data_IF_476680349216
#
_entry.id   IF_476680349216
#
_cell.length_a   1.000
_cell.length_b   1.000
_cell.length_c   1.000
_cell.angle_alpha   90.00
_cell.angle_beta   90.00
_cell.angle_gamma   90.00
#
_symmetry.space_group_name_H-M   'P 1'
#
loop_
_entity.id
_entity.type
_entity.pdbx_description
1 polymer ?
#
# COMPACT_ATOMS: atom_id res chain seq x y z
N UNK A 1 9.41 -10.25 0.67
CA UNK A 1 8.03 -9.80 -0.29
C UNK A 1 8.15 -11.47 -1.19
N UNK A 2 7.13 -12.19 -0.81
CA UNK A 2 7.43 -13.19 -1.22
C UNK A 2 7.25 -13.28 -2.88
N UNK A 3 7.79 -14.39 -3.19
CA UNK A 3 8.11 -14.32 -4.69
C UNK A 3 6.80 -15.07 -5.74
N UNK A 4 5.76 -15.21 -4.71
CA UNK A 4 4.08 -15.05 -5.45
C UNK A 4 3.03 -13.20 -5.67
N UNK A 5 4.21 -12.82 -5.40
CA UNK A 5 3.43 -11.25 -5.64
C UNK A 5 3.95 -10.36 -6.17
N UNK A 6 4.85 -10.38 -6.88
CA UNK A 6 5.79 -9.46 -7.78
C UNK A 6 5.48 -8.16 -8.32
N UNK A 7 4.06 -7.79 -8.56
CA UNK A 7 3.07 -6.70 -8.87
C UNK A 7 1.66 -6.61 -7.89
N UNK A 8 1.18 -7.48 -7.27
CA UNK A 8 0.41 -7.57 -6.72
C UNK A 8 0.04 -6.81 -5.58
N UNK A 9 1.40 -6.21 -4.89
CA UNK A 9 1.54 -5.20 -3.74
C UNK A 9 0.84 -3.96 -3.73
N UNK A 10 1.40 -3.40 -4.78
CA UNK A 10 1.23 -2.15 -5.21
C UNK A 10 -0.55 -2.08 -5.53
N UNK A 11 -0.54 -2.88 -6.90
CA UNK A 11 -1.98 -2.46 -7.26
C UNK A 11 -3.29 -3.01 -6.81
N UNK A 12 -3.10 -4.29 -6.08
CA UNK A 12 -4.55 -5.18 -6.10
C UNK A 12 -4.94 -5.08 -4.42
N UNK A 13 -3.46 -4.72 -3.60
CA UNK A 13 -3.33 -4.35 -2.24
C UNK A 13 -4.27 -3.28 -2.06
N UNK A 14 -4.04 -2.14 -3.49
CA UNK A 14 -4.51 -0.59 -3.39
C UNK A 14 -6.02 -0.70 -3.38
N UNK A 15 -6.54 -1.56 -3.99
CA UNK A 15 -8.21 -2.22 -4.03
C UNK A 15 -8.61 -2.52 -2.79
N UNK A 16 -8.11 -3.45 -2.44
CA UNK A 16 -8.07 -3.79 -1.10
C UNK A 16 -8.28 -3.13 0.24
N UNK A 17 -7.53 -2.35 -0.06
CA UNK A 17 -7.38 -0.55 0.85
C UNK A 17 -8.29 -0.12 0.95
N UNK A 18 -8.62 -0.04 -0.48
CA UNK A 18 -9.81 1.30 -0.93
C UNK A 18 -11.33 0.68 -0.09
N UNK A 19 -11.17 -0.66 -0.12
CA UNK A 19 -12.84 -1.36 0.22
C UNK A 19 -12.99 -2.02 1.25
N UNK A 20 -11.53 -2.37 1.96
CA UNK A 20 -12.24 -3.25 3.09
C UNK A 20 -12.54 -2.25 4.28
N UNK A 21 -13.46 -2.74 4.82
CA UNK A 21 -13.76 -2.52 6.14
C UNK A 21 -12.48 -3.07 7.28
N UNK A 22 -13.04 -2.79 9.01
CA UNK A 22 -12.25 -3.44 9.65
C UNK A 22 -13.00 -4.23 10.98
N UNK A 23 -12.88 -5.36 11.37
CA UNK A 23 -13.65 -6.17 11.92
C UNK A 23 -14.40 -6.20 11.41
N UNK A 24 -15.68 -6.48 12.71
CA UNK A 24 -17.09 -6.97 11.82
C UNK A 24 -17.67 -6.08 11.21
N UNK A 25 -16.89 -4.56 10.89
CA UNK A 25 -17.94 -3.05 10.16
C UNK A 25 -17.26 -2.77 8.48
N UNK A 26 -18.39 -3.28 7.67
CA UNK A 26 -17.96 -3.16 6.38
C UNK A 26 -17.38 -1.30 6.51
N UNK A 27 -16.50 -0.80 5.31
CA UNK A 27 -16.07 0.40 5.45
C UNK A 27 -17.17 1.24 5.33
N UNK A 28 -18.31 1.49 4.85
CA UNK A 28 -19.70 2.40 4.68
C UNK A 28 -20.17 2.09 6.36
N UNK A 29 -19.81 1.55 6.76
CA UNK A 29 -20.57 1.66 8.51
C UNK A 29 -19.29 1.81 9.33
N UNK A 30 -17.77 1.75 8.79
CA UNK A 30 -16.99 2.54 9.91
C UNK A 30 -16.97 4.08 9.43
N UNK A 31 -17.22 4.50 8.17
CA UNK A 31 -17.00 5.41 7.60
C UNK A 31 -18.52 6.79 8.49
N UNK A 32 -19.13 5.84 9.02
CA UNK A 32 -20.31 6.55 9.94
C UNK A 32 -20.10 6.53 10.97
N UNK A 33 -19.49 5.63 11.54
CA UNK A 33 -19.26 5.83 12.92
C UNK A 33 -18.34 6.49 13.26
N UNK A 34 -17.29 6.71 12.18
CA UNK A 34 -16.02 8.23 12.53
C UNK A 34 -16.48 9.72 11.64
N UNK A 35 -17.81 9.34 11.57
CA UNK A 35 -18.29 10.59 10.84
C UNK A 35 -18.12 11.74 12.31
N UNK A 36 -17.37 13.00 11.57
CA UNK A 36 -17.11 14.10 12.83
C UNK A 36 -15.82 13.81 13.45
N UNK A 37 -15.36 12.55 13.71
CA UNK A 37 -13.81 12.58 14.06
C UNK A 37 -13.20 12.88 12.78
N UNK A 38 -12.07 13.47 13.57
CA UNK A 38 -10.42 13.71 12.20
C UNK A 38 -9.44 12.66 12.63
N UNK A 39 -9.75 11.48 11.99
CA UNK A 39 -8.78 10.43 12.33
C UNK A 39 -8.34 9.23 10.83
N UNK A 40 -7.52 9.13 10.56
CA UNK A 40 -7.20 8.28 9.78
C UNK A 40 -6.30 7.09 10.33
N UNK A 41 -6.65 5.77 9.99
CA UNK A 41 -5.48 4.86 10.42
C UNK A 41 -5.35 3.80 9.38
N UNK A 42 -4.71 3.47 8.66
CA UNK A 42 -4.58 2.25 7.38
C UNK A 42 -2.68 1.62 7.52
N UNK A 43 -3.00 0.10 6.89
CA UNK A 43 -1.76 -0.76 6.66
C UNK A 43 -1.31 -0.13 5.15
N UNK A 44 -0.24 0.24 5.19
CA UNK A 44 1.08 -0.14 4.03
C UNK A 44 1.93 -1.18 3.93
N UNK A 45 2.08 -1.39 2.73
CA UNK A 45 2.61 -2.59 2.05
C UNK A 45 3.29 -2.74 1.24
N UNK A 46 4.87 -2.01 1.41
CA UNK A 46 5.96 -1.25 0.38
C UNK A 46 7.11 -3.02 -0.01
N UNK A 47 7.75 -2.31 -0.58
CA UNK A 47 9.05 -2.92 -1.15
C UNK A 47 9.95 -3.48 -0.38
N UNK A 48 10.45 -3.13 0.67
CA UNK A 48 11.22 -3.20 1.63
C UNK A 48 10.56 -2.95 3.29
N UNK A 49 9.39 -2.10 3.54
CA UNK A 49 8.65 -2.24 4.88
C UNK A 49 7.59 -2.27 4.50
N UNK A 50 6.44 -3.05 5.82
CA UNK A 50 4.86 -2.56 6.05
C UNK A 50 5.20 -1.95 7.59
N UNK A 51 3.89 -0.79 7.39
CA UNK A 51 3.55 -0.13 8.39
C UNK A 51 2.54 -0.36 8.72
N UNK A 52 1.83 0.08 10.20
CA UNK A 52 0.16 0.94 10.41
C UNK A 52 0.56 2.69 10.42
N UNK A 53 -0.18 3.04 9.36
CA UNK A 53 -0.25 5.04 10.24
C UNK A 53 -0.72 5.35 10.15
N UNK A 54 -1.06 6.52 10.46
CA UNK A 54 -2.15 7.59 10.73
C UNK A 54 -1.87 8.70 11.31
N UNK A 55 -2.75 9.35 11.02
CA UNK A 55 -2.99 10.62 11.95
C UNK A 55 -4.31 10.71 12.88
N UNK A 56 -4.47 11.74 14.06
CA UNK A 56 -5.76 12.29 14.48
C UNK A 56 -5.60 13.73 15.05
N UNK A 57 -6.76 14.11 15.69
CA UNK A 57 -6.34 15.40 16.66
C UNK A 57 -6.12 15.03 17.59
N UNK A 58 -6.02 15.90 18.60
CA UNK A 58 -5.47 15.00 20.25
C UNK A 58 -7.05 14.40 20.77
N UNK A 59 -8.23 14.88 20.16
CA UNK A 59 -9.63 14.83 20.99
C UNK A 59 -9.58 13.18 20.39
N UNK A 60 -9.34 12.87 19.31
CA UNK A 60 -9.33 11.49 18.47
C UNK A 60 -8.28 10.70 19.01
N UNK A 61 -7.18 10.96 19.44
CA UNK A 61 -5.66 10.35 19.87
C UNK A 61 -6.47 8.90 20.13
N UNK A 62 -7.08 8.52 20.82
CA UNK A 62 -7.52 7.03 21.24
C UNK A 62 -8.52 6.30 20.24
N UNK A 63 -9.40 6.94 19.70
CA UNK A 63 -9.80 6.40 18.01
C UNK A 63 -8.49 6.23 17.24
N UNK A 64 -7.48 6.78 17.68
CA UNK A 64 -6.44 6.42 16.19
C UNK A 64 -5.78 4.68 16.65
N UNK A 65 -5.67 5.22 18.08
CA UNK A 65 -4.92 3.78 18.99
C UNK A 65 -5.76 2.86 18.24
N UNK A 66 -7.20 2.61 18.83
CA UNK A 66 -8.31 1.24 18.41
C UNK A 66 -8.36 1.06 16.59
N UNK A 67 -8.01 2.07 16.13
CA UNK A 67 -8.17 1.87 14.85
C UNK A 67 -6.76 0.72 14.34
N UNK A 68 -5.60 1.51 14.84
CA UNK A 68 -4.52 0.87 14.51
C UNK A 68 -4.40 -0.53 15.22
N UNK A 69 -4.69 -0.79 16.64
CA UNK A 69 -4.99 -2.34 16.88
C UNK A 69 -5.77 -2.64 16.31
N UNK A 70 -7.41 -2.81 15.84
CA UNK A 70 -7.91 -3.41 15.11
C UNK A 70 -7.33 -3.56 13.37
N UNK A 71 -6.21 -2.75 12.68
CA UNK A 71 -5.95 -2.85 12.19
C UNK A 71 -4.96 -4.12 11.78
N UNK A 72 -4.45 -3.79 12.88
CA UNK A 72 -3.38 -5.28 13.39
C UNK A 72 -3.97 -6.57 13.77
N UNK A 73 -4.61 -6.72 14.24
CA UNK A 73 -5.63 -8.01 15.33
C UNK A 73 -7.02 -8.12 14.41
N UNK A 74 -7.14 -7.34 13.35
CA UNK A 74 -8.73 -7.86 13.18
C UNK A 74 -8.87 -7.36 11.63
N UNK A 75 -8.45 -7.82 10.66
CA UNK A 75 -8.26 -7.13 9.57
C UNK A 75 -9.63 -8.22 9.15
N UNK A 76 -10.29 -6.81 8.17
CA UNK A 76 -10.99 -7.48 7.29
C UNK A 76 -11.36 -7.83 6.22
N UNK A 77 -11.44 -9.20 5.58
CA UNK A 77 -10.99 -9.78 4.30
C UNK A 77 -13.02 -10.15 4.12
N UNK A 78 -13.45 -9.46 3.35
CA UNK A 78 -14.65 -9.63 2.58
C UNK A 78 -14.86 -9.95 0.83
N UNK A 79 -15.29 -11.34 0.62
CA UNK A 79 -14.81 -10.95 -0.76
C UNK A 79 -15.89 -10.27 -1.93
N UNK A 80 -16.98 -10.27 -1.12
CA UNK A 80 -17.84 -9.04 -1.82
C UNK A 80 -17.40 -7.96 -1.83
N UNK A 81 -17.11 -7.33 -0.79
CA UNK A 81 -16.42 -6.07 -1.19
C UNK A 81 -15.74 -5.54 -1.99
N UNK A 82 -14.42 -6.77 -1.69
CA UNK A 82 -13.61 -7.34 -2.73
C UNK A 82 -13.97 -6.66 -4.10
N UNK A 83 -14.52 -7.92 -4.37
CA UNK A 83 -15.02 -8.00 -5.45
C UNK A 83 -16.05 -6.56 -6.12
N UNK A 84 -16.54 -5.86 -5.63
CA UNK A 84 -17.33 -4.75 -6.10
C UNK A 84 -15.77 -3.74 -6.02
N UNK A 85 -15.15 -3.64 -5.69
CA UNK A 85 -13.83 -3.23 -5.84
C UNK A 85 -12.69 -3.25 -7.13
N UNK A 86 -12.93 -4.29 -7.35
CA UNK A 86 -12.53 -5.17 -8.65
C UNK A 86 -13.12 -4.12 -9.76
N UNK A 87 -14.73 -4.47 -10.06
CA UNK A 87 -15.55 -3.97 -10.60
C UNK A 87 -15.07 -2.48 -10.81
N UNK A 88 -15.57 -1.98 -9.91
CA UNK A 88 -14.93 -0.32 -9.81
C UNK A 88 -13.63 -0.09 -10.39
N UNK A 89 -13.18 -0.72 -10.44
CA UNK A 89 -11.42 -0.37 -11.21
C UNK A 89 -11.79 -0.77 -12.63
N UNK A 90 -12.05 -1.94 -13.15
CA UNK A 90 -12.81 -2.28 -14.11
C UNK A 90 -13.15 -1.38 -15.05
N UNK A 91 -14.04 -0.85 -14.56
CA UNK A 91 -15.52 0.45 -14.95
C UNK A 91 -14.58 1.48 -15.37
N UNK A 92 -12.91 2.17 -14.81
CA UNK A 92 -12.27 3.03 -14.97
C UNK A 92 -11.25 2.65 -15.63
N UNK A 93 -10.68 1.61 -15.80
CA UNK A 93 -9.38 0.98 -16.05
C UNK A 93 -9.32 1.42 -17.79
N UNK A 94 -10.63 1.42 -18.78
CA UNK A 94 -9.59 1.91 -20.21
C UNK A 94 -9.80 3.17 -19.94
N UNK A 95 -10.32 4.26 -19.26
CA UNK A 95 -10.06 5.70 -19.22
C UNK A 95 -9.00 6.22 -18.69
N UNK A 96 -8.16 5.35 -17.64
CA UNK A 96 -6.95 5.73 -17.09
C UNK A 96 -6.25 5.46 -18.28
N UNK A 97 -6.50 3.82 -19.47
CA UNK A 97 -5.26 3.23 -20.01
C UNK A 97 -5.21 4.13 -20.88
N UNK A 98 -6.08 4.72 -21.40
CA UNK A 98 -6.40 5.83 -22.72
C UNK A 98 -5.60 7.38 -22.46
N UNK A 99 -5.53 7.46 -21.28
CA UNK A 99 -4.79 8.57 -20.98
C UNK A 99 -3.28 8.82 -21.68
N UNK A 100 -2.64 9.81 -22.31
CA UNK A 100 -1.92 9.55 -22.83
C UNK A 100 -0.30 9.75 -21.77
N UNK A 101 -0.65 10.35 -20.75
CA UNK A 101 0.37 10.66 -19.88
C UNK A 101 0.23 9.32 -19.45
N UNK A 102 -0.81 8.46 -19.07
CA UNK A 102 -0.62 7.41 -18.17
C UNK A 102 0.27 6.57 -18.88
N UNK A 103 0.33 6.43 -20.24
CA UNK A 103 0.71 5.31 -21.12
C UNK A 103 1.87 6.09 -21.48
N UNK A 104 2.55 6.74 -21.73
CA UNK A 104 3.39 7.72 -21.53
C UNK A 104 4.92 6.84 -20.09
N UNK A 105 4.03 7.26 -18.87
CA UNK A 105 4.74 6.68 -17.86
C UNK A 105 4.89 5.53 -17.72
N UNK A 106 3.61 4.56 -18.29
CA UNK A 106 4.03 2.98 -18.19
C UNK A 106 5.19 2.65 -19.07
N UNK A 107 5.08 3.16 -20.38
CA UNK A 107 6.81 3.01 -21.12
C UNK A 107 7.88 3.85 -20.73
N UNK A 108 8.08 4.68 -20.17
CA UNK A 108 8.99 5.02 -19.24
C UNK A 108 9.56 4.20 -18.10
N UNK A 109 8.58 3.59 -17.13
CA UNK A 109 8.83 2.53 -16.03
C UNK A 109 8.95 1.27 -16.45
N UNK A 110 8.68 0.58 -17.81
CA UNK A 110 9.61 -0.33 -18.78
C UNK A 110 10.91 -0.09 -18.74
N UNK A 111 11.36 0.58 -19.53
CA UNK A 111 12.29 1.37 -19.98
C UNK A 111 13.02 1.29 -18.55
N UNK A 112 13.01 2.34 -17.59
CA UNK A 112 13.92 2.46 -16.25
C UNK A 112 14.12 0.76 -15.88
N UNK A 113 13.16 0.15 -15.56
CA UNK A 113 13.12 -0.70 -14.84
C UNK A 113 13.37 -2.71 -15.32
N UNK A 114 13.64 -2.34 -16.46
CA UNK A 114 14.14 -2.94 -17.31
C UNK A 114 12.42 -4.16 -17.71
N UNK A 115 11.25 -3.69 -17.88
CA UNK A 115 10.01 -4.64 -17.74
C UNK A 115 9.91 -5.50 -16.34
N UNK A 116 10.50 -5.29 -14.88
CA UNK A 116 10.52 -5.56 -13.85
C UNK A 116 9.10 -5.91 -13.47
N UNK A 117 8.56 -6.88 -12.90
CA UNK A 117 7.01 -7.35 -12.74
C UNK A 117 6.32 -6.68 -11.73
N UNK A 118 7.42 -5.56 -10.54
CA UNK A 118 7.42 -5.07 -8.93
C UNK A 118 6.66 -3.73 -9.59
N UNK A 119 6.85 -3.15 -10.83
CA UNK A 119 6.94 -2.16 -11.01
C UNK A 119 6.24 -1.95 -13.11
N UNK A 120 5.43 -2.77 -12.81
CA UNK A 120 3.83 -3.03 -13.48
C UNK A 120 3.20 -2.16 -13.55
N UNK A 121 2.53 -1.00 -14.41
CA UNK A 121 1.29 -0.87 -13.88
C UNK A 121 0.21 -1.83 -14.13
N UNK A 122 -0.95 -0.90 -13.30
CA UNK A 122 -2.67 -1.52 -12.98
C UNK A 122 -3.00 -2.51 -14.21
N UNK A 123 -3.35 -3.39 -15.15
CA UNK A 123 -3.81 -3.61 -16.47
C UNK A 123 -4.70 -4.99 -15.72
N UNK A 124 -5.27 -5.43 -17.39
CA UNK A 124 -6.91 -6.32 -17.04
C UNK A 124 -6.27 -7.66 -16.74
N UNK A 125 -4.95 -7.93 -16.89
CA UNK A 125 -4.00 -9.18 -16.79
C UNK A 125 -3.72 -9.51 -15.38
N UNK A 126 -3.26 -8.35 -14.89
CA UNK A 126 -3.14 -8.23 -13.43
C UNK A 126 -4.46 -7.88 -12.76
N UNK A 127 -5.78 -7.49 -13.08
CA UNK A 127 -7.03 -7.71 -11.99
C UNK A 127 -7.53 -9.10 -12.34
N UNK A 128 -7.32 -9.50 -13.27
CA UNK A 128 -8.03 -10.64 -13.23
C UNK A 128 -7.07 -12.06 -12.70
N UNK A 129 -5.84 -11.83 -12.21
CA UNK A 129 -5.51 -12.35 -10.99
C UNK A 129 -5.58 -11.93 -9.65
N UNK A 130 -6.28 -10.77 -9.84
CA UNK A 130 -6.77 -10.53 -8.16
C UNK A 130 -7.21 -11.45 -7.07
N UNK A 131 -6.26 -11.87 -6.26
CA UNK A 131 -7.23 -12.83 -5.26
C UNK A 131 -6.70 -12.72 -4.19
N UNK A 132 -8.08 -12.21 -3.20
CA UNK A 132 -8.66 -11.95 -2.19
C UNK A 132 -7.81 -12.82 -0.90
N UNK A 133 -7.75 -14.51 -1.10
CA UNK A 133 -7.11 -15.07 0.15
C UNK A 133 -5.61 -15.08 -0.10
N UNK A 134 -4.61 -14.68 -0.87
CA UNK A 134 -3.05 -14.28 -1.12
C UNK A 134 -3.16 -13.17 -0.75
N UNK A 135 -3.62 -12.13 -0.86
CA UNK A 135 -3.95 -10.73 -0.20
C UNK A 135 -4.25 -10.66 1.78
N UNK A 136 -5.24 -11.86 1.75
CA UNK A 136 -5.19 -11.82 3.48
C UNK A 136 -4.02 -12.90 3.85
N UNK A 137 -3.13 -13.90 3.03
CA UNK A 137 -2.44 -14.72 3.50
C UNK A 137 -1.22 -13.94 3.27
N UNK A 138 -0.64 -13.08 3.15
CA UNK A 138 0.52 -12.32 2.92
C UNK A 138 0.36 -11.15 3.84
N UNK A 139 -1.25 -10.20 4.59
CA UNK A 139 -1.14 -9.77 5.25
C UNK A 139 -0.98 -10.16 6.91
N UNK A 140 -1.71 -11.22 7.14
CA UNK A 140 -1.11 -12.07 8.24
C UNK A 140 -0.15 -12.96 8.25
N UNK A 141 0.61 -12.60 7.57
CA UNK A 141 1.80 -13.51 7.73
C UNK A 141 2.69 -12.05 7.93
N UNK A 142 2.41 -10.64 7.26
CA UNK A 142 3.36 -9.85 7.91
C UNK A 142 3.25 -8.53 8.87
N UNK A 143 1.70 -9.03 9.56
CA UNK A 143 1.37 -8.61 10.95
C UNK A 143 0.85 -9.43 11.83
N UNK A 144 1.59 -10.60 11.46
CA UNK A 144 1.53 -11.66 12.73
C UNK A 144 2.13 -11.56 14.43
N UNK A 145 2.86 -10.79 14.41
CA UNK A 145 3.49 -10.07 15.92
C UNK A 145 3.83 -8.82 15.50
N UNK A 146 4.58 -8.38 16.75
CA UNK A 146 4.59 -6.64 16.90
C UNK A 146 6.39 -6.75 17.23
N UNK A 147 7.09 -8.35 16.62
CA UNK A 147 8.38 -8.35 16.73
C UNK A 147 9.71 -7.59 15.92
N UNK A 148 10.06 -6.38 16.67
CA UNK A 148 11.34 -5.47 16.11
C UNK A 148 10.63 -4.73 15.52
N UNK A 149 8.77 -4.22 15.73
CA UNK A 149 8.62 -2.75 15.33
C UNK A 149 8.78 -2.06 15.88
N UNK A 150 9.16 -0.89 15.15
CA UNK A 150 9.62 0.91 15.43
C UNK A 150 7.97 1.29 15.68
N UNK A 151 7.81 2.28 16.86
CA UNK A 151 6.72 2.84 16.96
C UNK A 151 7.10 4.41 17.29
N UNK A 152 6.66 5.49 16.04
CA UNK A 152 6.88 6.77 16.29
C UNK A 152 5.56 7.91 16.98
N UNK A 153 5.80 8.60 17.49
CA UNK A 153 4.38 9.50 17.52
C UNK A 153 4.98 10.89 17.64
N UNK A 154 4.48 11.38 16.83
CA UNK A 154 5.06 13.27 16.72
C UNK A 154 3.21 13.76 16.92
N UNK A 155 3.33 14.76 17.76
CA UNK A 155 2.65 15.94 18.12
C UNK A 155 2.43 16.23 19.40
N UNK A 156 1.51 17.44 19.17
CA UNK A 156 1.18 17.71 20.71
C UNK A 156 0.24 17.02 21.77
N UNK A 157 0.86 15.83 22.70
CA UNK A 157 0.38 15.31 23.45
C UNK A 157 1.02 15.13 24.79
N UNK A 158 0.42 15.31 25.53
CA UNK A 158 1.08 15.00 26.86
C UNK A 158 1.26 13.10 26.95
N UNK A 159 2.55 12.86 28.08
CA UNK A 159 3.10 11.46 28.14
C UNK A 159 2.25 11.20 28.72
N UNK A 160 1.22 11.69 30.03
CA UNK A 160 0.30 11.44 30.89
C UNK A 160 -0.49 10.77 30.00
N UNK A 161 -1.07 11.39 29.40
CA UNK A 161 -2.24 10.87 28.33
C UNK A 161 -1.78 9.52 27.10
N UNK A 162 -0.35 9.57 26.86
CA UNK A 162 -0.21 8.95 25.50
C UNK A 162 0.71 7.46 26.22
N UNK A 163 1.16 7.36 27.49
CA UNK A 163 1.73 6.39 28.16
C UNK A 163 0.45 5.23 28.44
N UNK A 164 -1.00 5.60 28.79
CA UNK A 164 -1.43 5.04 28.69
C UNK A 164 -2.36 4.10 27.78
N UNK A 165 -2.42 4.89 26.67
CA UNK A 165 -2.99 4.21 25.56
C UNK A 165 -1.83 3.22 24.46
N UNK A 166 -0.34 3.84 24.78
CA UNK A 166 0.37 2.62 24.32
C UNK A 166 0.44 1.53 25.40
N UNK A 167 0.55 1.48 26.08
CA UNK A 167 0.19 0.46 27.18
C UNK A 167 -0.71 -0.40 27.08
N UNK A 168 -2.19 0.07 26.56
CA UNK A 168 -3.12 -0.71 26.30
C UNK A 168 -3.14 -1.26 25.03
N UNK A 169 -2.74 -0.35 24.01
CA UNK A 169 -3.03 -0.72 21.89
C UNK A 169 -1.94 -1.49 21.94
N UNK A 170 -0.31 -0.70 21.90
CA UNK A 170 0.50 -1.26 21.59
C UNK A 170 1.54 -2.84 22.46
N UNK A 171 1.24 -2.40 23.82
CA UNK A 171 1.99 -3.18 24.99
C UNK A 171 0.86 -4.69 25.02
N UNK A 172 -0.23 -4.70 24.17
CA UNK A 172 -0.61 -5.43 24.11
C UNK A 172 -1.18 -6.71 22.86
N UNK A 173 0.02 -6.26 21.42
CA UNK A 173 0.13 -7.15 20.66
C UNK A 173 0.82 -8.18 20.58
N UNK A 174 0.65 -9.25 19.66
CA UNK A 174 1.35 -10.15 19.69
C UNK A 174 3.11 -10.29 19.88
N UNK A 175 3.90 -10.59 21.09
CA UNK A 175 5.04 -10.71 20.87
C UNK A 175 5.38 -12.02 20.07
N UNK A 176 6.52 -11.66 18.95
CA UNK A 176 7.21 -12.66 18.56
C UNK A 176 8.70 -12.89 18.64
N UNK A 177 9.38 -13.43 17.82
CA UNK A 177 10.82 -13.51 17.85
C UNK A 177 10.85 -12.10 16.75
N UNK A 178 11.88 -11.32 17.35
CA UNK A 178 12.85 -10.12 16.06
C UNK A 178 13.21 -11.19 14.90
N UNK A 179 12.58 -10.86 14.28
CA UNK A 179 13.28 -11.14 12.49
C UNK A 179 15.42 -10.98 12.39
N UNK A 180 16.48 -11.82 12.49
CA UNK A 180 17.40 -11.68 12.50
C UNK A 180 18.13 -11.58 11.01
N UNK A 181 17.22 -12.09 10.16
CA UNK A 181 17.60 -12.18 8.63
C UNK A 181 16.64 -11.54 8.09
N UNK A 182 16.44 -10.68 7.58
CA UNK A 182 15.69 -9.76 6.24
C UNK A 182 16.54 -9.46 4.95
N UNK A 183 15.59 -9.61 3.95
CA UNK A 183 16.40 -9.75 2.58
C UNK A 183 16.35 -8.30 1.78
N UNK A 184 17.30 -7.33 2.06
CA UNK A 184 17.38 -6.01 2.00
C UNK A 184 16.70 -5.76 0.20
N UNK A 185 17.31 -6.57 -0.81
CA UNK A 185 17.07 -6.77 -2.04
C UNK A 185 15.52 -6.78 -2.25
N UNK A 186 15.07 -5.84 -2.70
CA UNK A 186 13.57 -5.85 -3.27
C UNK A 186 13.02 -6.24 -4.73
N UNK A 187 14.29 -7.25 -5.49
CA UNK A 187 14.38 -7.36 -6.63
C UNK A 187 14.03 -6.06 -7.47
N UNK A 188 14.07 -4.82 -6.88
CA UNK A 188 14.09 -3.64 -8.34
C UNK A 188 15.12 -3.14 -8.41
N UNK A 189 15.88 -3.28 -9.65
CA UNK A 189 16.93 -2.90 -10.48
C UNK A 189 16.45 -1.71 -11.65
N UNK A 190 17.17 -0.83 -11.21
CA UNK A 190 17.39 0.41 -12.72
C UNK A 190 18.49 -0.16 -13.85
N UNK A 191 17.36 0.19 -14.81
CA UNK A 191 18.34 -0.42 -16.90
C UNK A 191 19.48 0.44 -16.73
N UNK A 192 20.81 -0.73 -16.77
CA UNK A 192 22.18 -0.27 -17.30
C UNK A 192 22.35 -0.34 -18.22
N UNK A 193 23.54 0.95 -18.97
CA UNK A 193 23.92 1.38 -19.85
C UNK A 193 23.45 2.60 -20.35
N UNK A 194 23.09 2.43 -21.67
CA UNK A 194 22.65 4.20 -22.37
C UNK A 194 21.64 3.09 -23.04
N UNK A 195 20.49 3.60 -23.19
CA UNK A 195 19.29 3.79 -23.46
C UNK A 195 18.76 4.48 -24.39
N UNK A 196 17.99 4.65 -25.44
CA UNK A 196 17.04 5.55 -25.93
C UNK A 196 16.08 4.90 -26.67
N UNK A 197 14.86 5.93 -26.16
CA UNK A 197 13.82 5.59 -26.51
C UNK A 197 12.58 6.41 -26.75
N UNK A 198 12.11 6.26 -28.08
CA UNK A 198 11.00 7.40 -28.35
C UNK A 198 9.65 6.65 -27.88
N UNK A 199 8.83 7.32 -27.33
CA UNK A 199 7.53 6.74 -27.06
C UNK A 199 6.65 8.16 -27.88
N UNK A 200 5.90 7.65 -29.17
CA UNK A 200 4.71 8.69 -30.00
C UNK A 200 3.51 8.22 -29.67
N UNK A 201 2.80 9.12 -28.90
CA UNK A 201 0.99 8.72 -28.72
C UNK A 201 0.09 9.92 -29.30
N UNK A 202 -0.74 9.63 -30.05
CA UNK A 202 -1.83 10.67 -30.47
C UNK A 202 -2.41 11.17 -29.05
N UNK A 203 -2.48 12.48 -29.68
CA UNK A 203 -2.86 13.60 -28.91
C UNK A 203 -3.53 14.51 -29.36
N UNK A 204 -4.76 15.10 -28.50
CA UNK A 204 -5.11 16.65 -29.38
C UNK A 204 -4.62 17.83 -29.00
N UNK A 205 -3.39 17.71 -28.29
CA UNK A 205 -2.56 18.92 -27.88
C UNK A 205 -1.11 18.56 -27.76
N UNK A 206 -0.48 18.43 -28.89
CA UNK A 206 0.87 18.47 -29.22
C UNK A 206 1.94 18.88 -28.10
N UNK A 207 2.27 17.91 -27.55
CA UNK A 207 3.38 18.00 -26.80
C UNK A 207 4.63 17.21 -26.57
N UNK A 208 5.82 17.68 -25.52
CA UNK A 208 7.31 16.45 -26.05
C UNK A 208 7.49 16.79 -24.42
N UNK A 209 8.02 15.43 -24.18
CA UNK A 209 8.84 15.71 -22.60
C UNK A 209 9.34 14.36 -23.09
N UNK A 210 10.75 14.74 -22.19
CA UNK A 210 12.21 14.63 -22.06
C UNK A 210 12.61 13.88 -20.72
N UNK A 211 13.22 12.60 -20.57
CA UNK A 211 13.54 12.25 -19.09
C UNK A 211 14.51 11.80 -19.26
N UNK A 212 15.62 11.97 -18.79
CA UNK A 212 16.79 11.36 -18.72
C UNK A 212 17.32 10.89 -16.91
N UNK A 213 17.69 9.88 -16.77
CA UNK A 213 18.03 9.05 -16.03
C UNK A 213 19.25 8.70 -15.70
N UNK A 214 19.88 9.41 -14.89
CA UNK A 214 21.64 9.19 -14.45
C UNK A 214 21.20 8.21 -13.20
N UNK A 215 22.21 7.09 -13.58
CA UNK A 215 22.43 6.02 -12.44
C UNK A 215 23.54 5.49 -11.88
N UNK A 216 23.69 5.65 -10.51
CA UNK A 216 25.11 5.05 -9.89
C UNK A 216 24.76 4.43 -8.50
N UNK A 217 26.03 3.48 -8.28
CA UNK A 217 25.92 2.52 -7.82
C UNK A 217 26.80 3.49 -6.26
N UNK A 218 25.90 3.75 -5.81
CA UNK A 218 26.22 4.30 -3.78
C UNK A 218 26.81 3.46 -3.22
N UNK A 219 28.02 3.88 -2.48
CA UNK A 219 28.71 2.90 -1.74
C UNK A 219 28.00 2.74 -0.44
#
# INVERSE_FOLDING_TARGET
ATEDLPSFEDNIWAVYRQTAGLSKFPKTTLSKMLAGKMVNVGPSIGNTTHSISGNSTPKDLETAFQLMYLTFMDPRFDENEFQTGIQQIKAVLPNIQNDPDFQYQIEKEKVFYNNNPRVLALNDELLAKANLATIERVYRELFKDAAGAEVTIVGNVDLSTLKPLVEKYIGSLPKGKKATDFNKDNCISVAEGQIEKTVSLKMQTPKSTVHQLYTAKLP
#
